data_IF_642247887045
#
_entry.id   IF_642247887045
#
_cell.length_a   1.000
_cell.length_b   1.000
_cell.length_c   1.000
_cell.angle_alpha   90.00
_cell.angle_beta   90.00
_cell.angle_gamma   90.00
#
_symmetry.space_group_name_H-M   'P 1'
#
loop_
_entity.id
_entity.type
_entity.pdbx_description
1 polymer ?
#
# COMPACT_ATOMS: atom_id res chain seq x y z
N UNK A 1 -5.84 6.25 -14.87
CA UNK A 1 -4.91 7.42 -14.72
C UNK A 1 -3.53 7.47 -15.56
N UNK A 2 -3.15 7.73 -16.56
CA UNK A 2 -2.14 7.62 -17.77
C UNK A 2 -0.57 8.14 -17.22
N UNK A 3 0.04 7.27 -17.34
CA UNK A 3 1.96 7.61 -16.65
C UNK A 3 2.03 9.20 -17.02
N UNK A 4 1.97 10.11 -18.04
CA UNK A 4 1.93 11.59 -17.96
C UNK A 4 1.20 12.22 -17.12
N UNK A 5 -0.44 11.38 -16.82
CA UNK A 5 -0.98 12.44 -15.70
C UNK A 5 -0.34 12.67 -14.55
N UNK A 6 0.67 11.65 -14.25
CA UNK A 6 0.90 11.23 -12.78
C UNK A 6 2.57 12.07 -12.49
N UNK A 7 3.15 12.40 -13.78
CA UNK A 7 4.39 13.13 -13.45
C UNK A 7 4.43 14.54 -13.69
N UNK A 8 3.03 14.80 -14.35
CA UNK A 8 2.34 16.04 -14.39
C UNK A 8 1.96 16.98 -13.36
N UNK A 9 1.42 15.95 -12.36
CA UNK A 9 0.61 16.42 -11.01
C UNK A 9 2.15 16.03 -9.85
N UNK A 10 3.24 15.64 -10.18
CA UNK A 10 4.68 16.05 -9.21
C UNK A 10 5.03 17.04 -9.63
N UNK A 11 4.85 17.15 -10.71
CA UNK A 11 5.55 18.95 -11.51
C UNK A 11 5.01 20.05 -10.56
N UNK A 12 3.64 20.06 -10.87
CA UNK A 12 2.76 20.88 -10.78
C UNK A 12 2.73 21.17 -8.99
N UNK A 13 2.80 19.98 -8.55
CA UNK A 13 2.92 20.31 -6.54
C UNK A 13 4.27 20.93 -6.26
N UNK A 14 5.51 20.03 -7.16
CA UNK A 14 6.55 20.93 -6.72
C UNK A 14 7.27 22.23 -7.21
N UNK A 15 6.15 22.82 -8.17
CA UNK A 15 5.98 24.41 -8.92
C UNK A 15 4.89 25.04 -7.69
N UNK A 16 4.01 24.21 -7.02
CA UNK A 16 3.79 25.77 -6.15
C UNK A 16 4.14 25.21 -5.03
N UNK A 17 5.12 23.81 -4.15
CA UNK A 17 5.70 24.22 -3.03
C UNK A 17 7.20 25.06 -3.10
N UNK A 18 7.04 25.34 -4.27
CA UNK A 18 8.60 26.11 -4.50
C UNK A 18 8.43 27.83 -4.44
N UNK A 19 6.87 28.36 -5.33
CA UNK A 19 6.19 29.09 -5.52
C UNK A 19 5.67 29.72 -3.85
N UNK A 20 5.04 28.70 -3.23
CA UNK A 20 4.44 28.97 -1.89
C UNK A 20 5.61 29.52 -1.03
N UNK A 21 6.67 28.75 -0.82
CA UNK A 21 7.77 28.76 0.35
C UNK A 21 8.96 29.86 -0.15
N UNK A 22 9.17 30.14 -1.82
CA UNK A 22 9.53 31.78 -2.31
C UNK A 22 9.02 33.12 -2.09
N UNK A 23 7.24 33.27 -1.64
CA UNK A 23 6.73 34.32 -1.83
C UNK A 23 6.42 34.43 0.13
N UNK A 24 6.12 33.34 0.41
CA UNK A 24 6.41 33.35 2.25
C UNK A 24 8.13 33.21 2.74
N UNK A 25 8.49 33.54 2.35
CA UNK A 25 10.53 33.18 2.68
C UNK A 25 10.36 34.09 4.17
N UNK A 26 9.93 34.95 4.04
CA UNK A 26 10.41 35.33 5.52
C UNK A 26 9.74 34.39 6.72
N UNK A 27 8.20 34.32 6.38
CA UNK A 27 8.03 33.80 7.74
C UNK A 27 7.84 32.39 7.88
N UNK A 28 8.95 31.38 7.13
CA UNK A 28 9.44 30.25 6.72
C UNK A 28 10.89 30.56 7.84
N UNK A 29 11.54 31.39 7.14
CA UNK A 29 12.91 31.51 8.28
C UNK A 29 12.76 31.95 9.62
N UNK A 30 11.90 32.89 9.81
CA UNK A 30 11.49 33.15 11.12
C UNK A 30 10.87 32.26 12.03
N UNK A 31 10.06 31.24 11.50
CA UNK A 31 9.64 30.47 12.12
C UNK A 31 10.86 29.08 12.12
N UNK A 32 11.67 28.74 11.18
CA UNK A 32 13.09 27.86 11.67
C UNK A 32 14.47 28.90 12.02
N UNK A 33 13.81 29.56 13.17
CA UNK A 33 14.44 30.36 14.53
C UNK A 33 14.16 30.00 15.60
N UNK A 34 15.29 29.46 16.44
CA UNK A 34 14.90 28.97 17.82
C UNK A 34 14.09 29.86 18.43
N UNK A 35 13.13 29.87 19.43
CA UNK A 35 12.97 30.90 20.67
C UNK A 35 13.95 31.74 21.20
N UNK A 36 13.83 32.82 20.84
CA UNK A 36 15.35 34.16 21.39
C UNK A 36 15.05 34.22 22.49
N UNK A 37 15.65 33.46 23.63
CA UNK A 37 15.49 34.05 25.41
C UNK A 37 16.74 34.90 25.23
N UNK A 38 17.71 34.45 24.58
CA UNK A 38 18.97 34.82 25.69
C UNK A 38 19.84 35.11 24.06
N UNK A 39 19.37 35.83 22.63
CA UNK A 39 20.57 35.99 21.79
C UNK A 39 20.33 37.56 21.88
N UNK A 40 21.88 37.90 21.48
CA UNK A 40 21.76 39.84 20.56
C UNK A 40 21.91 39.34 19.65
N UNK A 41 20.81 41.08 19.68
CA UNK A 41 20.08 41.73 18.04
C UNK A 41 21.40 41.24 16.71
N UNK A 42 22.26 41.57 16.76
CA UNK A 42 23.46 41.06 15.77
C UNK A 42 23.33 39.43 16.00
N UNK A 43 23.67 38.76 16.67
CA UNK A 43 23.52 37.20 16.48
C UNK A 43 22.27 36.71 15.97
N UNK A 44 21.12 37.60 16.17
CA UNK A 44 20.64 36.86 15.57
C UNK A 44 19.86 37.33 13.79
N UNK A 45 20.69 38.53 13.73
CA UNK A 45 20.73 39.66 12.12
C UNK A 45 21.88 38.04 11.72
N UNK A 46 22.69 37.66 12.11
CA UNK A 46 23.54 36.84 11.94
C UNK A 46 22.54 35.10 11.13
N UNK A 47 22.41 35.02 12.52
CA UNK A 47 21.39 33.94 12.04
C UNK A 47 20.21 33.70 11.38
N UNK A 48 19.71 34.97 10.78
CA UNK A 48 18.78 34.70 9.95
C UNK A 48 19.40 34.80 8.55
N UNK A 49 20.37 35.63 8.42
CA UNK A 49 21.31 35.82 6.80
C UNK A 49 21.73 34.34 6.46
N UNK A 50 22.03 33.59 7.38
CA UNK A 50 22.68 32.27 7.65
C UNK A 50 21.68 30.77 6.73
N UNK A 51 19.90 31.18 7.89
CA UNK A 51 19.03 30.18 7.29
C UNK A 51 18.42 30.99 6.02
N UNK A 52 18.12 31.98 6.01
CA UNK A 52 18.28 32.80 4.65
C UNK A 52 18.57 32.07 3.18
N UNK A 53 20.31 32.17 3.57
CA UNK A 53 21.01 31.58 2.48
C UNK A 53 20.78 30.11 2.42
N UNK A 54 20.40 29.38 3.44
CA UNK A 54 20.36 27.54 2.86
C UNK A 54 18.71 27.34 2.66
N UNK A 55 17.96 28.21 3.08
CA UNK A 55 16.48 28.03 2.29
C UNK A 55 16.56 28.73 0.53
N UNK A 56 17.60 29.62 0.68
CA UNK A 56 18.15 30.34 -1.20
C UNK A 56 18.33 28.72 -1.68
N UNK A 57 19.30 28.24 -0.78
CA UNK A 57 20.26 27.03 -1.95
C UNK A 57 19.35 25.69 -2.14
N UNK A 58 18.48 25.90 -1.04
CA UNK A 58 17.33 24.68 -1.07
C UNK A 58 16.43 24.70 -1.72
N UNK A 59 15.99 25.55 -2.02
CA UNK A 59 14.82 26.31 -3.19
C UNK A 59 15.59 26.00 -4.74
N UNK A 60 16.61 26.94 -5.07
CA UNK A 60 17.50 26.69 -5.90
C UNK A 60 17.52 24.70 -6.72
N UNK A 61 17.74 24.37 -5.46
CA UNK A 61 18.08 22.87 -5.47
C UNK A 61 16.92 22.27 -6.20
N UNK A 62 15.87 22.99 -5.84
CA UNK A 62 14.16 22.10 -5.85
C UNK A 62 13.83 22.52 -7.38
N UNK A 63 14.33 23.75 -7.85
CA UNK A 63 14.11 24.25 -9.09
C UNK A 63 14.69 23.88 -9.89
N UNK A 64 15.83 23.22 -10.03
CA UNK A 64 17.03 21.86 -10.84
C UNK A 64 16.31 21.08 -11.14
N UNK A 65 15.12 20.50 -9.74
CA UNK A 65 15.05 18.99 -10.21
C UNK A 65 14.17 19.41 -11.02
N UNK A 66 13.04 20.35 -10.40
CA UNK A 66 11.75 20.51 -11.20
C UNK A 66 12.43 21.03 -12.93
N UNK A 67 13.01 21.86 -13.24
CA UNK A 67 13.54 21.89 -14.89
C UNK A 67 14.53 20.35 -15.34
N UNK A 68 15.07 19.82 -14.77
CA UNK A 68 15.15 18.34 -14.82
C UNK A 68 14.44 17.36 -15.56
N UNK A 69 12.83 17.07 -14.72
CA UNK A 69 11.85 16.74 -15.03
C UNK A 69 11.16 17.41 -15.57
N UNK A 70 10.71 18.51 -16.04
CA UNK A 70 10.26 19.78 -17.38
C UNK A 70 11.13 18.65 -18.80
N UNK A 71 12.69 18.80 -18.55
CA UNK A 71 13.38 18.61 -19.76
C UNK A 71 13.18 16.89 -20.29
N UNK A 72 13.62 15.97 -19.27
CA UNK A 72 13.60 14.78 -19.54
C UNK A 72 11.87 14.51 -20.08
N UNK A 73 10.60 15.30 -19.96
CA UNK A 73 9.32 14.94 -19.81
C UNK A 73 9.46 15.51 -21.71
N UNK A 74 9.83 16.54 -22.34
CA UNK A 74 9.47 17.02 -23.28
C UNK A 74 11.02 16.02 -24.53
N UNK A 75 11.97 15.13 -23.63
CA UNK A 75 13.15 14.48 -24.39
C UNK A 75 12.20 13.20 -24.59
N UNK A 76 11.35 13.00 -24.77
CA UNK A 76 10.57 11.44 -25.48
C UNK A 76 11.32 10.26 -24.70
N UNK A 77 11.68 9.98 -23.37
CA UNK A 77 12.31 9.08 -22.19
C UNK A 77 11.58 7.77 -23.16
N UNK A 78 12.43 6.80 -23.59
CA UNK A 78 11.56 5.42 -24.16
C UNK A 78 11.06 4.44 -23.09
N UNK A 79 11.82 4.94 -21.57
CA UNK A 79 11.23 3.88 -20.69
C UNK A 79 10.50 4.65 -19.51
N UNK A 80 8.95 4.72 -19.79
CA UNK A 80 8.01 5.12 -18.68
C UNK A 80 8.06 4.76 -17.44
N UNK A 81 8.75 3.82 -16.78
CA UNK A 81 8.84 3.60 -15.76
C UNK A 81 10.03 4.31 -14.50
N UNK A 82 11.50 4.69 -15.51
CA UNK A 82 12.32 4.66 -14.98
C UNK A 82 11.94 6.54 -15.01
N UNK A 83 11.38 6.78 -15.57
CA UNK A 83 11.14 8.47 -16.11
C UNK A 83 10.06 8.60 -14.72
N UNK A 84 9.22 7.78 -14.15
CA UNK A 84 8.65 7.59 -12.79
C UNK A 84 9.30 7.79 -11.70
N UNK A 85 10.36 6.96 -11.79
CA UNK A 85 10.89 6.64 -10.71
C UNK A 85 12.18 7.89 -10.03
N UNK A 86 12.89 8.36 -11.04
CA UNK A 86 13.26 9.41 -10.92
C UNK A 86 12.44 10.73 -10.90
N UNK A 87 11.14 11.14 -11.40
CA UNK A 87 10.46 12.12 -11.00
C UNK A 87 10.07 12.06 -9.48
N UNK A 88 9.11 10.85 -8.80
CA UNK A 88 9.29 10.79 -7.46
C UNK A 88 10.22 10.56 -7.00
N UNK A 89 11.18 10.26 -7.03
CA UNK A 89 12.47 10.17 -5.82
C UNK A 89 13.35 11.81 -5.99
N UNK A 90 13.21 12.12 -7.12
CA UNK A 90 13.85 14.29 -6.82
C UNK A 90 12.94 15.00 -6.13
N UNK A 91 11.27 14.76 -6.82
CA UNK A 91 10.04 15.41 -5.84
C UNK A 91 10.57 14.88 -4.18
N UNK A 92 10.46 13.62 -3.63
CA UNK A 92 10.93 13.51 -2.54
C UNK A 92 12.37 13.86 -2.04
N UNK A 93 13.37 13.85 -2.57
CA UNK A 93 14.20 14.58 -1.80
C UNK A 93 14.19 16.36 -2.00
N UNK A 94 13.36 17.32 -2.91
CA UNK A 94 13.11 18.35 -2.62
C UNK A 94 12.40 18.80 -1.07
N UNK A 95 11.03 17.82 -1.13
CA UNK A 95 10.37 17.65 0.17
C UNK A 95 11.14 17.72 1.12
N UNK A 96 11.99 16.67 1.49
CA UNK A 96 12.91 16.38 2.60
C UNK A 96 13.47 17.69 2.52
N UNK A 97 14.91 18.45 1.33
CA UNK A 97 15.20 19.35 1.62
C UNK A 97 14.53 21.05 2.51
N UNK A 98 12.92 20.78 1.68
CA UNK A 98 12.52 22.01 2.31
C UNK A 98 11.47 21.33 3.98
N UNK A 99 11.41 20.65 4.10
CA UNK A 99 10.51 19.88 5.45
C UNK A 99 11.30 20.94 6.53
N UNK A 100 12.40 20.70 6.71
CA UNK A 100 13.13 21.82 7.57
C UNK A 100 12.36 23.48 8.02
N UNK A 101 12.00 23.95 6.75
CA UNK A 101 11.69 25.28 6.42
C UNK A 101 10.01 25.63 6.52
N UNK A 102 8.73 24.28 6.51
CA UNK A 102 8.13 23.79 6.38
C UNK A 102 6.98 23.42 7.59
N UNK A 103 7.73 22.61 8.31
CA UNK A 103 7.54 21.87 9.85
C UNK A 103 7.53 22.90 10.92
N UNK A 104 8.77 23.69 11.15
CA UNK A 104 9.07 24.73 12.23
C UNK A 104 7.72 25.77 11.70
N UNK A 105 7.42 26.44 10.09
CA UNK A 105 6.15 27.10 10.39
C UNK A 105 4.98 26.34 10.59
N UNK A 106 4.28 26.67 11.72
CA UNK A 106 3.18 26.74 12.06
C UNK A 106 1.80 26.09 11.27
N UNK A 107 1.17 24.93 11.10
CA UNK A 107 0.31 24.05 9.98
C UNK A 107 -0.04 24.95 8.80
N UNK A 108 1.15 24.96 7.73
CA UNK A 108 0.17 25.47 6.47
C UNK A 108 -0.99 24.68 6.29
N UNK A 109 -1.88 23.93 6.26
CA UNK A 109 -2.55 22.93 6.05
C UNK A 109 -2.90 22.35 4.73
N UNK A 110 -2.65 23.80 4.04
CA UNK A 110 -1.95 23.73 2.69
C UNK A 110 -0.99 22.87 1.74
N UNK A 111 0.20 22.41 2.65
CA UNK A 111 1.21 21.81 2.31
C UNK A 111 0.70 20.10 2.30
N UNK A 112 0.24 19.98 3.69
CA UNK A 112 -0.57 18.96 4.23
C UNK A 112 -1.56 18.04 2.88
N UNK A 113 -1.90 18.98 2.36
CA UNK A 113 -2.76 18.63 0.96
C UNK A 113 -2.32 18.37 0.06
N UNK A 114 -1.19 19.09 -0.56
CA UNK A 114 -0.51 19.13 -1.07
C UNK A 114 0.90 17.98 -1.40
N UNK A 115 1.18 17.40 -0.21
CA UNK A 115 1.70 16.54 0.04
C UNK A 115 0.99 15.08 -0.49
N UNK A 116 -0.48 15.05 0.28
CA UNK A 116 -1.42 14.14 0.51
C UNK A 116 -1.77 13.49 -1.02
N UNK A 117 -1.90 14.76 -1.69
CA UNK A 117 -2.51 14.60 -3.28
C UNK A 117 -1.29 14.20 -4.34
N UNK A 118 0.41 13.90 -4.28
CA UNK A 118 0.76 13.87 -4.62
C UNK A 118 2.23 12.84 -4.20
N UNK A 119 1.83 12.48 -2.82
CA UNK A 119 2.67 11.55 -2.51
C UNK A 119 1.32 10.11 -1.55
N UNK A 120 0.10 10.22 -1.89
CA UNK A 120 -0.95 9.65 -2.18
C UNK A 120 -0.22 7.64 -3.20
N UNK A 121 0.40 6.77 -2.31
CA UNK A 121 0.13 5.77 -2.96
C UNK A 121 -0.61 5.63 -4.01
N UNK A 122 -0.67 4.91 -5.44
CA UNK A 122 -1.65 4.74 -6.32
C UNK A 122 -2.23 3.26 -5.82
N UNK A 123 -3.28 3.20 -5.47
CA UNK A 123 -3.98 2.03 -4.97
C UNK A 123 -3.27 1.00 -4.37
N UNK A 124 -2.94 0.38 -5.75
CA UNK A 124 -1.76 -0.93 -6.26
C UNK A 124 -0.61 -0.70 -4.69
N UNK A 125 0.15 1.04 -4.48
CA UNK A 125 1.04 1.19 -4.59
C UNK A 125 0.85 0.73 -2.65
N UNK A 126 -0.45 1.41 -2.41
CA UNK A 126 -0.75 1.52 -1.29
C UNK A 126 -1.13 0.32 -0.13
N UNK A 127 -1.40 -0.66 -1.29
CA UNK A 127 -1.75 -1.94 -0.80
C UNK A 127 -0.30 -3.26 -0.87
N UNK A 128 0.59 -2.57 -1.27
CA UNK A 128 1.98 -3.22 -1.30
C UNK A 128 2.37 -2.96 -0.23
N UNK A 129 2.54 -1.42 0.52
CA UNK A 129 2.70 -1.19 1.37
C UNK A 129 2.37 -1.23 2.18
N UNK A 130 1.19 -1.26 2.78
CA UNK A 130 -0.05 -1.87 4.17
C UNK A 130 0.64 -3.37 4.14
N UNK A 131 1.30 -4.32 2.80
CA UNK A 131 1.35 -5.75 2.81
C UNK A 131 2.91 -6.15 3.60
N UNK A 132 3.63 -5.14 3.57
CA UNK A 132 4.54 -4.65 3.79
C UNK A 132 4.27 -4.56 5.41
N UNK A 133 3.77 -3.25 5.93
CA UNK A 133 3.72 -2.59 7.14
C UNK A 133 3.25 -3.47 8.32
N UNK A 134 2.17 -4.59 7.29
CA UNK A 134 1.58 -5.21 8.33
C UNK A 134 2.68 -6.32 8.99
N UNK A 135 3.84 -7.10 8.19
CA UNK A 135 4.75 -8.06 8.55
C UNK A 135 5.62 -7.47 9.85
N UNK A 136 5.81 -5.91 10.12
CA UNK A 136 5.83 -5.76 11.16
C UNK A 136 5.39 -5.88 12.68
N UNK A 137 4.09 -6.30 12.67
CA UNK A 137 3.23 -6.84 13.70
C UNK A 137 3.72 -8.02 14.08
N UNK A 138 4.62 -8.82 13.25
CA UNK A 138 4.84 -9.61 13.44
C UNK A 138 4.35 -10.82 12.85
N UNK A 139 3.31 -10.54 12.05
CA UNK A 139 2.38 -11.41 10.82
C UNK A 139 2.95 -12.04 9.91
N UNK A 140 2.99 -13.21 8.92
CA UNK A 140 4.04 -13.40 7.79
C UNK A 140 2.84 -13.18 7.09
N UNK A 141 1.94 -12.89 6.70
CA UNK A 141 0.65 -12.23 6.28
C UNK A 141 0.99 -12.35 4.31
N UNK A 142 -0.26 -12.97 3.67
CA UNK A 142 -0.16 -12.53 1.92
C UNK A 142 -0.71 -11.30 1.65
N UNK A 143 -0.49 -10.49 1.07
CA UNK A 143 -1.41 -9.27 0.84
C UNK A 143 -3.02 -9.41 0.00
N UNK A 144 -3.57 -10.49 0.46
CA UNK A 144 -4.98 -10.46 0.03
C UNK A 144 -5.83 -9.29 0.56
N UNK A 145 -5.52 -9.52 2.28
CA UNK A 145 -6.80 -8.57 2.81
C UNK A 145 -6.73 -7.07 2.01
N UNK A 146 -5.48 -6.61 1.94
CA UNK A 146 -5.14 -5.03 1.56
C UNK A 146 -5.14 -4.57 0.08
N UNK A 147 -4.93 -5.56 -0.97
CA UNK A 147 -5.23 -5.57 -1.75
C UNK A 147 -7.11 -5.60 -2.29
N UNK A 148 -7.52 -5.92 -1.11
CA UNK A 148 -9.01 -6.43 -1.44
C UNK A 148 -9.50 -4.56 -0.79
N UNK A 149 -9.15 -4.57 0.52
CA UNK A 149 -9.44 -3.22 1.15
C UNK A 149 -9.20 -1.96 -0.07
N UNK A 150 -7.78 -1.96 -0.98
CA UNK A 150 -7.38 -0.86 -1.67
C UNK A 150 -8.28 -0.95 -3.42
N UNK A 151 -8.27 -2.26 -4.04
CA UNK A 151 -8.97 -2.38 -5.25
C UNK A 151 -10.24 -2.61 -5.72
N UNK A 152 -10.78 -2.89 -4.45
CA UNK A 152 -12.19 -3.74 -4.74
C UNK A 152 -13.03 -2.31 -5.29
N UNK A 153 -13.82 -3.04 -6.36
CA UNK A 153 -14.62 -1.66 -6.64
C UNK A 153 -16.36 -2.67 -6.32
N UNK A 154 -17.37 -1.75 -6.34
CA UNK A 154 -18.62 -1.64 -5.75
C UNK A 154 -19.67 -2.56 -6.86
N UNK A 155 -20.10 -3.61 -5.85
CA UNK A 155 -20.43 -4.29 -6.81
C UNK A 155 -19.83 -5.78 -7.49
N UNK A 156 -18.98 -5.41 -7.31
CA UNK A 156 -17.75 -6.49 -7.80
C UNK A 156 -16.96 -7.46 -6.80
N UNK A 157 -16.88 -8.48 -7.10
CA UNK A 157 -15.77 -9.81 -6.48
C UNK A 157 -14.17 -9.27 -6.80
N UNK A 158 -13.35 -9.39 -6.28
CA UNK A 158 -11.70 -9.43 -7.06
C UNK A 158 -11.31 -10.15 -7.15
N UNK A 159 -10.89 -11.03 -7.97
CA UNK A 159 -9.57 -11.29 -8.39
C UNK A 159 -8.12 -10.92 -8.78
N UNK A 160 -7.58 -11.48 -7.36
CA UNK A 160 -6.25 -10.95 -7.04
C UNK A 160 -5.09 -11.89 -7.40
N UNK A 161 -3.93 -11.35 -8.48
CA UNK A 161 -2.65 -12.54 -8.80
C UNK A 161 -2.01 -10.96 -8.32
N UNK A 162 -0.59 -12.56 -7.78
CA UNK A 162 0.31 -12.14 -7.05
C UNK A 162 1.74 -12.94 -7.86
N UNK A 163 2.44 -11.30 -7.56
CA UNK A 163 3.96 -11.58 -7.81
C UNK A 163 3.56 -11.62 -9.58
N UNK A 164 3.57 -10.10 -10.23
CA UNK A 164 3.26 -9.03 -10.08
C UNK A 164 2.10 -9.09 -9.48
N UNK A 165 2.02 -8.16 -8.42
CA UNK A 165 0.26 -7.96 -8.30
C UNK A 165 -0.54 -7.40 -9.01
N UNK A 166 -1.65 -8.05 -9.46
CA UNK A 166 -2.52 -7.90 -10.91
C UNK A 166 -4.03 -7.95 -10.27
N UNK A 167 -4.67 -7.30 -10.89
CA UNK A 167 -6.06 -7.49 -10.06
C UNK A 167 -7.04 -7.45 -11.73
N UNK A 168 -8.17 -7.87 -11.19
CA UNK A 168 -9.54 -8.07 -12.35
C UNK A 168 -10.45 -8.29 -11.52
N UNK A 169 -11.64 -7.36 -11.69
CA UNK A 169 -12.88 -7.20 -11.02
C UNK A 169 -13.71 -8.82 -11.72
N UNK A 170 -14.58 -9.36 -10.89
CA UNK A 170 -15.02 -10.10 -11.92
C UNK A 170 -16.94 -10.05 -11.05
N UNK A 171 -17.61 -9.90 -11.64
CA UNK A 171 -18.65 -9.42 -11.38
C UNK A 171 -19.49 -10.94 -10.86
N UNK A 172 -20.28 -10.85 -9.50
CA UNK A 172 -21.09 -11.51 -9.06
C UNK A 172 -22.37 -11.70 -9.13
N UNK A 173 -23.20 -12.89 -8.92
CA UNK A 173 -24.64 -12.68 -9.78
C UNK A 173 -25.62 -11.84 -8.86
N UNK A 174 -26.90 -11.09 -9.78
CA UNK A 174 -27.22 -9.61 -8.94
C UNK A 174 -28.38 -10.18 -8.15
N UNK A 175 -28.56 -11.65 -8.04
CA UNK A 175 -29.55 -12.14 -6.51
C UNK A 175 -28.59 -13.03 -5.83
N UNK A 176 -27.48 -12.64 -5.49
CA UNK A 176 -26.31 -13.33 -4.45
C UNK A 176 -26.49 -12.58 -3.56
N UNK A 177 -25.97 -13.05 -1.77
CA UNK A 177 -26.17 -12.64 -0.98
C UNK A 177 -24.68 -12.95 -0.59
N UNK A 178 -23.49 -12.49 0.43
CA UNK A 178 -22.62 -13.48 1.34
C UNK A 178 -23.41 -13.27 3.22
N UNK A 179 -23.50 -14.23 3.73
CA UNK A 179 -24.09 -14.08 4.68
C UNK A 179 -22.73 -14.58 5.56
N UNK A 180 -22.09 -13.71 6.01
CA UNK A 180 -21.25 -13.94 7.09
C UNK A 180 -21.84 -14.57 8.55
N UNK A 181 -21.24 -15.21 9.12
CA UNK A 181 -21.29 -16.28 10.21
C UNK A 181 -20.05 -16.41 11.22
N UNK A 182 -20.73 -15.52 12.53
CA UNK A 182 -18.96 -15.60 13.33
C UNK A 182 -19.25 -16.88 13.94
N UNK A 183 -18.39 -17.96 14.22
CA UNK A 183 -18.21 -19.52 14.76
C UNK A 183 -18.16 -19.14 16.31
N UNK A 184 -18.31 -17.50 16.93
CA UNK A 184 -18.29 -17.45 18.22
C UNK A 184 -16.86 -17.93 18.86
N UNK A 185 -15.68 -18.00 18.57
CA UNK A 185 -14.32 -18.25 18.77
C UNK A 185 -13.66 -17.23 17.91
N UNK A 186 -12.74 -16.36 19.02
CA UNK A 186 -11.81 -15.09 18.71
C UNK A 186 -10.51 -15.49 18.64
N UNK A 187 -10.02 -15.46 17.32
CA UNK A 187 -8.33 -15.72 17.66
C UNK A 187 -7.63 -14.28 16.97
N UNK A 188 -6.59 -14.00 17.56
CA UNK A 188 -5.62 -13.44 17.74
C UNK A 188 -4.10 -14.00 16.47
N UNK A 189 -4.40 -13.38 15.29
CA UNK A 189 -3.34 -13.88 14.52
C UNK A 189 -1.89 -14.11 15.04
N UNK A 190 -1.47 -12.55 15.66
CA UNK A 190 0.05 -11.91 16.38
C UNK A 190 -0.11 -12.92 17.59
N UNK A 191 -0.81 -12.91 18.52
CA UNK A 191 -1.13 -13.39 19.66
C UNK A 191 -0.41 -14.87 19.38
N UNK A 192 -0.43 -16.11 18.75
CA UNK A 192 -0.36 -16.83 18.75
C UNK A 192 0.66 -17.48 17.15
N UNK A 193 1.33 -18.58 17.71
CA UNK A 193 2.24 -19.11 16.61
C UNK A 193 2.05 -19.84 15.44
N UNK A 194 0.22 -20.05 15.46
CA UNK A 194 -0.48 -20.58 14.35
C UNK A 194 -0.08 -20.42 12.76
N UNK A 195 -0.25 -19.05 12.77
CA UNK A 195 -0.64 -18.73 11.21
C UNK A 195 1.34 -18.79 10.79
N UNK A 196 2.22 -17.89 11.23
CA UNK A 196 3.35 -18.10 11.19
C UNK A 196 3.87 -19.66 10.50
N UNK A 197 3.46 -20.78 11.60
CA UNK A 197 3.61 -22.16 11.23
C UNK A 197 3.55 -22.46 10.11
N UNK A 198 2.57 -21.95 9.96
CA UNK A 198 1.64 -22.86 8.41
C UNK A 198 2.35 -21.98 7.33
N UNK A 199 2.70 -20.73 6.87
CA UNK A 199 3.77 -20.51 5.97
C UNK A 199 4.89 -20.58 6.53
N UNK A 200 5.64 -21.36 7.59
CA UNK A 200 6.81 -22.06 7.36
C UNK A 200 6.69 -23.47 7.08
N UNK A 201 5.54 -24.33 7.06
CA UNK A 201 5.61 -25.57 6.79
C UNK A 201 5.10 -25.29 5.22
N UNK A 202 4.54 -24.39 5.00
CA UNK A 202 4.32 -24.62 3.42
C UNK A 202 6.06 -23.49 2.61
N UNK A 203 6.49 -22.87 2.97
CA UNK A 203 7.64 -22.92 2.74
C UNK A 203 8.66 -23.98 2.84
N UNK A 204 9.06 -24.70 3.46
CA UNK A 204 8.92 -26.51 4.10
C UNK A 204 8.83 -27.52 2.49
N UNK A 205 7.62 -27.16 2.76
CA UNK A 205 6.70 -28.28 1.73
C UNK A 205 7.34 -27.29 -0.06
N UNK A 206 7.50 -26.32 0.06
CA UNK A 206 8.17 -26.08 -1.46
C UNK A 206 9.28 -26.28 -1.76
N UNK A 207 10.37 -26.12 -1.01
CA UNK A 207 11.57 -26.35 -0.76
C UNK A 207 11.77 -27.65 -0.81
N UNK A 208 11.21 -29.32 -0.38
CA UNK A 208 11.03 -30.09 -0.94
C UNK A 208 10.73 -30.79 -2.08
N UNK A 209 9.59 -30.30 -2.88
CA UNK A 209 8.72 -30.59 -3.79
C UNK A 209 10.41 -29.83 -4.78
N UNK A 210 10.78 -29.04 -4.84
CA UNK A 210 11.99 -28.32 -5.64
C UNK A 210 13.14 -29.39 -5.97
N UNK A 211 13.30 -29.55 -4.72
CA UNK A 211 14.16 -30.74 -4.14
C UNK A 211 14.21 -32.06 -4.99
N UNK A 212 12.74 -32.36 -4.74
CA UNK A 212 12.68 -33.72 -5.56
C UNK A 212 11.92 -33.88 -6.87
N UNK A 213 11.63 -32.80 -7.06
CA UNK A 213 11.14 -32.31 -8.66
C UNK A 213 12.34 -31.91 -9.46
N UNK A 214 13.90 -31.52 -9.07
CA UNK A 214 14.32 -30.97 -9.99
C UNK A 214 14.35 -29.56 -10.04
N UNK A 215 12.89 -28.88 -10.00
CA UNK A 215 12.31 -27.42 -10.62
C UNK A 215 12.87 -26.63 -9.51
N UNK A 216 14.41 -26.21 -10.04
CA UNK A 216 14.42 -24.93 -8.78
C UNK A 216 15.00 -23.80 -10.10
N UNK A 217 14.69 -21.88 -9.71
CA UNK A 217 14.73 -21.44 -10.12
C UNK A 217 16.23 -21.61 -10.91
N UNK A 218 16.41 -20.70 -12.16
CA UNK A 218 17.91 -20.71 -12.77
C UNK A 218 18.47 -19.70 -11.58
N UNK A 219 20.25 -20.70 -11.56
CA UNK A 219 20.81 -20.17 -10.17
C UNK A 219 20.34 -19.88 -9.20
N UNK A 220 19.33 -20.85 -8.46
CA UNK A 220 18.98 -20.47 -7.25
C UNK A 220 18.86 -22.44 -6.90
N UNK A 221 19.43 -22.09 -5.28
CA UNK A 221 19.27 -23.64 -4.72
C UNK A 221 18.32 -23.43 -4.47
N UNK A 222 17.75 -25.47 -4.09
CA UNK A 222 16.41 -25.76 -3.88
C UNK A 222 15.88 -24.97 -2.06
N UNK A 223 17.33 -24.53 -1.51
CA UNK A 223 16.62 -24.22 -0.21
C UNK A 223 16.53 -22.85 -0.35
N UNK A 224 17.05 -22.07 -1.45
CA UNK A 224 16.19 -20.57 -1.42
C UNK A 224 14.94 -20.33 -1.86
N UNK A 225 14.36 -21.65 -1.99
CA UNK A 225 12.75 -21.29 -2.46
C UNK A 225 11.68 -20.88 -1.51
N UNK A 226 11.20 -19.85 -1.33
CA UNK A 226 10.23 -19.58 -0.46
C UNK A 226 8.78 -19.88 -0.76
N UNK A 227 8.22 -20.01 -1.81
CA UNK A 227 7.24 -20.85 -2.19
C UNK A 227 6.80 -21.07 -3.29
N UNK A 228 5.87 -21.95 -3.87
CA UNK A 228 5.63 -22.93 -4.68
C UNK A 228 6.09 -22.29 -6.06
N UNK A 229 5.24 -21.44 -6.56
CA UNK A 229 5.34 -21.01 -7.82
C UNK A 229 7.03 -20.04 -8.19
N UNK A 230 7.84 -20.10 -7.15
CA UNK A 230 9.17 -20.14 -7.40
C UNK A 230 9.52 -21.39 -7.59
N UNK A 231 9.13 -22.40 -7.27
CA UNK A 231 10.31 -23.81 -7.22
C UNK A 231 9.67 -24.39 -8.63
N UNK A 232 8.48 -24.08 -8.97
CA UNK A 232 7.74 -24.88 -10.19
C UNK A 232 7.54 -24.15 -11.55
N UNK A 233 7.92 -24.78 -12.22
CA UNK A 233 7.48 -24.02 -14.06
C UNK A 233 5.84 -24.79 -13.70
N UNK A 234 5.09 -24.37 -13.57
CA UNK A 234 3.65 -25.32 -13.02
C UNK A 234 3.40 -26.22 -14.21
N UNK A 235 3.89 -26.10 -15.57
CA UNK A 235 3.55 -27.40 -16.38
C UNK A 235 4.08 -28.29 -16.15
N UNK A 236 5.40 -28.65 -15.14
CA UNK A 236 6.29 -29.85 -15.55
C UNK A 236 6.35 -31.06 -14.04
N UNK A 237 5.21 -30.62 -13.12
CA UNK A 237 4.53 -31.49 -12.03
C UNK A 237 3.63 -31.87 -12.46
N UNK A 238 4.32 -33.85 -12.44
CA UNK A 238 3.10 -34.42 -12.49
C UNK A 238 1.73 -33.95 -11.40
N UNK A 239 0.51 -34.23 -12.22
CA UNK A 239 -0.81 -33.89 -11.63
C UNK A 239 -1.23 -34.77 -10.66
N UNK A 240 -0.61 -35.87 -10.92
CA UNK A 240 -0.82 -36.65 -9.31
C UNK A 240 -0.27 -36.44 -7.92
N UNK A 241 0.66 -35.81 -8.27
CA UNK A 241 1.71 -35.13 -6.56
C UNK A 241 0.90 -33.96 -6.36
N UNK A 242 0.15 -32.48 -7.30
CA UNK A 242 -0.33 -31.65 -6.87
C UNK A 242 -1.45 -32.20 -6.24
N UNK A 243 -2.78 -32.67 -6.73
CA UNK A 243 -3.75 -33.51 -6.05
C UNK A 243 -3.38 -34.20 -4.69
N UNK A 244 -2.20 -35.05 -4.61
CA UNK A 244 -2.05 -35.84 -3.44
C UNK A 244 -1.81 -34.70 -2.32
N UNK A 245 -1.18 -34.02 -2.59
CA UNK A 245 -0.42 -32.93 -1.80
C UNK A 245 -1.18 -31.76 -1.43
N UNK A 246 -2.32 -31.16 -2.16
CA UNK A 246 -3.04 -30.14 -2.25
C UNK A 246 -4.55 -30.92 -1.01
N UNK A 247 -4.87 -31.96 -1.59
CA UNK A 247 -5.82 -32.82 -0.73
C UNK A 247 -5.25 -33.14 0.88
N UNK A 248 -4.09 -33.47 1.32
CA UNK A 248 -3.62 -33.30 2.16
C UNK A 248 -3.50 -32.02 3.41
N UNK A 249 -3.00 -31.30 2.64
CA UNK A 249 -3.22 -29.81 2.72
C UNK A 249 -4.37 -29.71 3.66
N UNK A 250 -5.50 -29.35 2.16
CA UNK A 250 -6.94 -28.86 2.02
C UNK A 250 -7.48 -29.60 3.06
N UNK A 251 -7.39 -30.84 3.69
CA UNK A 251 -8.07 -32.04 4.36
C UNK A 251 -7.66 -31.63 5.87
N UNK A 252 -6.43 -31.01 6.35
CA UNK A 252 -6.02 -30.68 7.51
C UNK A 252 -6.42 -29.28 7.46
N UNK A 253 -6.78 -27.99 6.79
CA UNK A 253 -7.06 -27.05 6.46
C UNK A 253 -8.53 -26.41 6.98
N UNK A 254 -8.94 -27.65 6.37
CA UNK A 254 -10.84 -26.72 6.42
C UNK A 254 -11.08 -26.06 5.54
N UNK A 255 -12.34 -25.58 4.46
CA UNK A 255 -12.63 -24.64 3.39
C UNK A 255 -13.18 -23.53 4.84
N UNK A 256 -12.33 -23.04 4.80
CA UNK A 256 -12.62 -21.24 5.48
C UNK A 256 -12.13 -20.10 4.49
N UNK A 257 -13.02 -18.91 4.65
CA UNK A 257 -12.08 -17.88 4.50
C UNK A 257 -11.52 -17.77 5.57
N UNK A 258 -10.13 -16.92 4.89
CA UNK A 258 -9.25 -15.91 5.54
C UNK A 258 -8.53 -16.95 6.45
N UNK A 259 -7.44 -16.97 7.64
CA UNK A 259 -6.89 -17.76 8.03
C UNK A 259 -7.04 -18.80 8.89
N UNK A 260 -8.25 -18.99 9.20
CA UNK A 260 -8.74 -19.78 9.80
C UNK A 260 -8.91 -19.89 10.91
N UNK A 261 -8.85 -20.99 11.50
CA UNK A 261 -9.18 -21.29 13.33
C UNK A 261 -9.83 -20.37 14.06
N UNK A 262 -10.61 -19.80 13.72
CA UNK A 262 -11.72 -18.96 14.73
C UNK A 262 -12.69 -17.61 13.90
N UNK A 263 -13.32 -17.07 14.09
CA UNK A 263 -13.72 -15.80 13.16
C UNK A 263 -14.69 -16.00 12.51
N UNK A 264 -14.93 -16.10 11.15
CA UNK A 264 -16.06 -15.51 10.34
C UNK A 264 -15.97 -16.85 9.46
N UNK A 265 -16.85 -17.71 9.04
CA UNK A 265 -17.37 -18.38 8.16
C UNK A 265 -18.36 -17.46 7.15
N UNK A 266 -18.15 -17.34 5.41
CA UNK A 266 -19.11 -16.88 4.68
C UNK A 266 -19.50 -18.04 3.52
N UNK A 267 -21.01 -17.86 3.63
CA UNK A 267 -21.74 -18.73 2.56
C UNK A 267 -22.41 -17.72 1.49
N UNK A 268 -22.52 -17.93 0.21
CA UNK A 268 -23.14 -17.37 -1.08
C UNK A 268 -24.75 -17.74 -0.81
N UNK A 269 -25.85 -17.00 -0.69
CA UNK A 269 -27.04 -17.32 -0.68
C UNK A 269 -27.56 -16.42 -1.53
N UNK A 270 -28.87 -17.05 -2.17
CA UNK A 270 -29.56 -15.98 -3.35
C UNK A 270 -30.72 -15.28 -2.12
N UNK A 271 -30.76 -14.43 -2.71
CA UNK A 271 -31.56 -13.02 -1.66
C UNK A 271 -32.60 -14.07 -1.58
N UNK A 272 -33.70 -14.05 -2.30
CA UNK A 272 -34.76 -15.03 -1.74
C UNK A 272 -35.04 -16.15 -1.36
N UNK A 273 -33.50 -16.76 -0.83
CA UNK A 273 -33.60 -17.68 0.55
C UNK A 273 -33.07 -16.84 1.93
N UNK A 274 -33.17 -15.87 1.85
CA UNK A 274 -32.62 -15.01 3.02
C UNK A 274 -33.38 -15.31 4.14
N UNK A 275 -34.51 -14.92 4.29
CA UNK A 275 -35.52 -15.52 5.24
C UNK A 275 -35.46 -16.74 5.72
N UNK A 276 -35.28 -18.01 5.31
CA UNK A 276 -34.83 -19.04 5.17
C UNK A 276 -33.95 -19.45 5.93
N UNK A 277 -32.65 -18.46 5.53
CA UNK A 277 -31.40 -18.92 6.63
C UNK A 277 -31.71 -18.10 7.43
N UNK A 278 -32.22 -16.73 8.01
CA UNK A 278 -32.82 -16.22 8.97
C UNK A 278 -33.83 -17.40 10.20
N UNK A 279 -34.46 -17.42 9.72
CA UNK A 279 -35.53 -18.20 9.99
C UNK A 279 -34.38 -20.36 10.77
N UNK A 280 -33.11 -20.61 10.20
CA UNK A 280 -32.59 -21.40 10.26
C UNK A 280 -31.70 -21.75 11.89
N UNK A 281 -31.88 -20.94 12.29
CA UNK A 281 -31.54 -20.68 13.81
C UNK A 281 -29.31 -20.50 13.07
N UNK A 282 -29.35 -20.48 12.06
CA UNK A 282 -27.89 -19.82 12.13
C UNK A 282 -27.56 -18.85 12.53
N UNK A 283 -26.22 -18.54 13.81
CA UNK A 283 -26.09 -17.22 14.05
C UNK A 283 -25.34 -16.19 13.02
N UNK A 284 -26.30 -15.68 11.79
CA UNK A 284 -25.82 -14.53 10.71
C UNK A 284 -25.63 -13.60 11.44
N UNK A 285 -24.08 -13.28 11.55
CA UNK A 285 -23.41 -11.95 11.63
C UNK A 285 -24.22 -10.67 11.27
N UNK A 286 -24.13 -10.74 10.28
CA UNK A 286 -24.47 -9.79 8.74
C UNK A 286 -24.32 -10.41 7.57
N UNK A 287 -25.13 -9.67 6.76
CA UNK A 287 -25.26 -9.66 5.43
C UNK A 287 -24.69 -8.71 4.17
N UNK A 288 -23.48 -8.96 4.17
CA UNK A 288 -22.49 -8.53 3.25
C UNK A 288 -22.97 -8.05 1.43
N UNK A 289 -22.91 -7.55 1.16
CA UNK A 289 -22.78 -7.14 -0.53
C UNK A 289 -21.65 -6.70 -1.07
N UNK A 290 -21.03 -6.68 -2.13
CA UNK A 290 -19.82 -6.13 -2.72
C UNK A 290 -19.65 -5.15 -2.35
N UNK A 291 -18.91 -4.29 -1.75
CA UNK A 291 -18.39 -2.76 -1.56
C UNK A 291 -17.53 -2.55 -1.91
N UNK A 292 -17.47 -0.88 -2.16
CA UNK A 292 -15.79 -0.61 -3.03
C UNK A 292 -14.65 -0.65 -1.91
N UNK A 293 -13.77 -0.42 -2.38
CA UNK A 293 -12.22 -0.34 -1.38
C UNK A 293 -12.02 1.39 -1.04
N UNK A 294 -11.22 1.22 -0.50
CA UNK A 294 -11.15 2.55 0.59
C UNK A 294 -10.39 3.86 -0.52
N UNK A 295 -11.47 4.69 -0.53
CA UNK A 295 -11.36 5.95 -1.00
C UNK A 295 -10.53 6.75 -0.04
N UNK A 296 -9.40 7.22 -0.73
CA UNK A 296 -8.88 8.38 0.37
C UNK A 296 -9.42 9.84 0.07
N UNK A 297 -10.00 10.55 0.70
CA UNK A 297 -10.71 10.86 0.97
C UNK A 297 -9.59 12.44 1.49
N UNK A 298 -9.74 13.64 1.38
CA UNK A 298 -9.18 14.54 1.92
C UNK A 298 -10.26 15.27 2.87
N UNK A 299 -9.73 14.96 4.00
CA UNK A 299 -9.94 15.66 5.32
C UNK A 299 -10.59 17.30 5.80
N UNK A 300 -11.94 17.19 5.61
CA UNK A 300 -12.80 18.39 5.32
C UNK A 300 -12.69 18.56 6.71
N UNK A 301 -12.58 19.54 7.69
CA UNK A 301 -12.49 20.09 8.68
C UNK A 301 -13.75 20.22 8.62
N UNK A 302 -14.66 19.97 10.06
CA UNK A 302 -16.28 20.23 10.09
C UNK A 302 -15.71 21.56 10.38
N UNK A 303 -16.24 22.82 9.89
CA UNK A 303 -16.93 24.14 10.47
C UNK A 303 -17.97 23.81 10.96
N UNK A 304 -17.77 24.70 12.38
CA UNK A 304 -19.24 24.22 13.23
C UNK A 304 -20.25 24.85 12.84
N UNK A 305 -21.40 24.79 13.39
CA UNK A 305 -22.69 25.50 13.39
C UNK A 305 -22.76 26.47 14.33
#
# INVERSE_FOLDING_TARGET
MDLDTNCLLTAVAQSCIAFTTFFNRNDHIVASLAPSTELTRNSQKMLYGDTDASLCIVLALSLAFLASECVLHLSIVQSPQLLQMYCLSAHTVACLCLLKFIVDAHPVHHFWWLFSLTNCPITKELAELTTHAERFVGLEGGGMDQACECLARRGEALRIDFRPLGWRAVRLPDNALFAVLHSNTEMNKTASAFYNQRVVECRIAAQVISKRSGCVPSGAEWHSVRTLKQGMNYKSVPADLHHKFYAQIVKKSGKRQGAGWGGCAVALVAKAKRAQVEASGLNVLFWSEPCEGIEAFPFRRQADE
#
